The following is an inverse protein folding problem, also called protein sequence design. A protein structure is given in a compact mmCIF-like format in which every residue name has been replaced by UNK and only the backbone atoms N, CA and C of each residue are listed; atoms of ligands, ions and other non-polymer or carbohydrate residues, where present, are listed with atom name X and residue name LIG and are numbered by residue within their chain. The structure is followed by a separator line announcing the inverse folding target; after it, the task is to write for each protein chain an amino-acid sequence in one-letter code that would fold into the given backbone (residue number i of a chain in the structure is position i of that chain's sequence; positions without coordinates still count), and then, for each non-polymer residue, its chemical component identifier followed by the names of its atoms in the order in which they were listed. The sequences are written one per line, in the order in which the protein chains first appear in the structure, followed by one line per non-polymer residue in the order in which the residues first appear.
data_IF_722803499959
#
_entry.id   IF_722803499959
#
_cell.length_a   1.000
_cell.length_b   1.000
_cell.length_c   1.000
_cell.angle_alpha   90.00
_cell.angle_beta   90.00
_cell.angle_gamma   90.00
#
_symmetry.space_group_name_H-M   'P 1'
#
loop_
_entity.id
_entity.type
_entity.pdbx_description
1 polymer ?
#
# COMPACT_ATOMS: atom_id res chain seq x y z
N UNK A 1 -27.14 17.05 13.38
CA UNK A 1 -25.71 16.79 13.00
C UNK A 1 -24.63 17.31 13.28
N UNK A 2 -23.73 17.28 13.99
CA UNK A 2 -22.05 17.55 15.15
C UNK A 2 -21.23 17.15 13.74
N UNK A 3 -20.12 17.90 13.56
CA UNK A 3 -19.41 17.29 12.56
C UNK A 3 -18.52 16.02 12.55
N UNK A 4 -18.44 15.61 14.37
CA UNK A 4 -18.08 14.39 14.76
C UNK A 4 -19.18 13.22 14.08
N UNK A 5 -20.32 13.41 14.62
CA UNK A 5 -21.43 12.57 14.26
C UNK A 5 -21.05 12.05 12.57
N UNK A 6 -21.07 13.07 12.04
CA UNK A 6 -21.29 12.96 10.63
C UNK A 6 -19.91 12.01 10.30
N UNK A 7 -18.61 12.31 10.55
CA UNK A 7 -17.72 11.49 10.57
C UNK A 7 -17.75 10.27 11.08
N UNK A 8 -18.45 9.97 12.49
CA UNK A 8 -18.36 8.27 12.64
C UNK A 8 -19.40 7.75 12.02
N UNK A 9 -20.79 8.27 11.23
CA UNK A 9 -21.69 7.52 10.53
C UNK A 9 -21.37 7.51 8.89
N UNK A 10 -20.25 8.38 8.81
CA UNK A 10 -19.32 8.32 7.59
C UNK A 10 -18.42 6.85 7.33
N UNK A 11 -17.86 6.35 8.42
CA UNK A 11 -17.19 5.06 9.05
C UNK A 11 -17.65 4.30 8.57
N UNK A 12 -19.18 4.37 9.72
CA UNK A 12 -19.76 3.04 9.46
C UNK A 12 -20.52 2.57 8.10
N UNK A 13 -20.89 3.72 7.14
CA UNK A 13 -21.17 3.14 5.74
C UNK A 13 -20.02 3.15 5.06
N UNK A 14 -18.82 3.40 5.21
CA UNK A 14 -17.68 2.74 4.70
C UNK A 14 -17.20 1.14 5.38
N UNK A 15 -17.44 0.80 6.59
CA UNK A 15 -17.02 -0.47 7.46
C UNK A 15 -17.61 -1.80 6.39
N UNK A 16 -18.81 -1.30 6.06
CA UNK A 16 -19.85 -2.46 5.30
C UNK A 16 -19.11 -3.68 4.88
N UNK A 17 -17.95 -3.80 4.11
CA UNK A 17 -17.39 -4.82 3.55
C UNK A 17 -16.69 -5.84 4.82
N UNK A 18 -16.60 -5.37 6.22
CA UNK A 18 -16.26 -5.79 7.30
C UNK A 18 -17.42 -6.40 7.59
N UNK A 19 -18.20 -5.70 7.77
CA UNK A 19 -19.43 -5.87 8.35
C UNK A 19 -20.33 -7.33 7.62
N UNK A 20 -19.97 -7.38 5.87
CA UNK A 20 -20.26 -8.27 5.69
C UNK A 20 -19.56 -9.21 5.53
N UNK A 21 -18.65 -9.15 5.58
CA UNK A 21 -17.36 -10.52 5.84
C UNK A 21 -17.63 -11.25 7.30
N UNK A 22 -18.13 -9.87 7.94
CA UNK A 22 -18.15 -11.04 9.50
C UNK A 22 -17.10 -10.92 10.22
N UNK A 23 -15.93 -10.29 9.74
CA UNK A 23 -14.98 -9.76 10.21
C UNK A 23 -14.00 -8.91 9.88
N UNK A 24 -12.79 -7.78 9.82
CA UNK A 24 -12.16 -7.37 9.47
C UNK A 24 -10.89 -7.90 8.36
N UNK A 25 -11.16 -7.37 6.70
CA UNK A 25 -10.45 -8.23 5.75
C UNK A 25 -9.20 -8.50 6.29
N UNK A 26 -8.49 -9.67 6.03
CA UNK A 26 -7.14 -9.69 6.15
C UNK A 26 -6.37 -10.33 4.62
N UNK A 27 -5.04 -9.82 5.09
CA UNK A 27 -4.09 -10.91 3.71
C UNK A 27 -3.19 -11.29 4.07
N UNK A 28 -2.21 -12.01 3.36
CA UNK A 28 -1.11 -13.07 4.12
C UNK A 28 -0.48 -12.43 4.58
N UNK A 29 0.13 -10.88 4.00
CA UNK A 29 0.91 -9.96 4.72
C UNK A 29 0.26 -9.22 5.90
N UNK A 30 -1.21 -9.66 6.45
CA UNK A 30 -1.45 -9.02 7.89
C UNK A 30 -0.45 -10.02 8.69
N UNK A 31 -0.15 -11.30 9.07
CA UNK A 31 0.78 -11.69 9.35
C UNK A 31 2.09 -10.92 9.92
N UNK A 32 1.74 -10.18 9.18
CA UNK A 32 4.05 -9.71 9.11
C UNK A 32 3.95 -8.42 10.22
N UNK A 33 2.68 -7.64 9.96
CA UNK A 33 2.32 -6.41 11.09
C UNK A 33 1.32 -6.95 12.16
N UNK A 34 0.65 -8.28 12.38
CA UNK A 34 0.39 -9.00 13.64
C UNK A 34 2.27 -8.95 14.54
N UNK A 35 2.98 -9.66 14.11
CA UNK A 35 4.31 -9.98 14.52
C UNK A 35 4.78 -8.61 14.93
N UNK A 36 4.80 -7.74 14.13
CA UNK A 36 5.70 -6.34 14.51
C UNK A 36 4.85 -5.57 15.50
N UNK A 37 3.40 -5.52 15.63
CA UNK A 37 2.60 -5.12 16.57
C UNK A 37 2.82 -6.10 17.86
N UNK A 38 2.66 -7.43 18.07
CA UNK A 38 2.79 -8.36 19.10
C UNK A 38 3.86 -8.25 19.74
N UNK A 39 5.17 -8.31 18.79
CA UNK A 39 6.62 -9.24 19.67
C UNK A 39 7.53 -7.87 18.93
N UNK A 40 7.49 -6.77 18.81
CA UNK A 40 8.63 -5.60 18.64
C UNK A 40 9.19 -6.01 17.73
N UNK A 41 8.91 -6.92 16.84
CA UNK A 41 10.38 -7.17 15.61
C UNK A 41 10.11 -6.47 14.28
N UNK A 42 11.75 -6.23 13.55
CA UNK A 42 11.04 -6.03 12.24
C UNK A 42 11.39 -7.29 11.23
N UNK A 43 10.52 -7.25 10.23
CA UNK A 43 9.73 -8.33 9.30
C UNK A 43 10.60 -7.86 7.84
N UNK A 44 11.55 -8.55 7.05
CA UNK A 44 12.28 -8.61 6.20
C UNK A 44 11.96 -7.18 5.04
N UNK A 45 10.41 -7.74 4.95
CA UNK A 45 10.10 -6.84 3.08
C UNK A 45 9.20 -6.09 4.00
N UNK A 46 9.09 -5.58 5.11
CA UNK A 46 7.50 -4.45 5.19
C UNK A 46 8.61 -3.62 6.36
N UNK A 47 7.98 -2.41 5.86
CA UNK A 47 8.54 -1.13 7.04
C UNK A 47 7.44 -1.36 7.85
N UNK A 48 8.45 -1.13 9.45
CA UNK A 48 7.70 -0.72 10.55
C UNK A 48 6.65 -0.38 11.11
N UNK A 49 5.89 0.80 10.51
CA UNK A 49 5.14 1.72 10.69
C UNK A 49 3.86 1.49 10.81
N UNK A 50 3.56 0.65 9.71
CA UNK A 50 2.50 -0.06 9.91
C UNK A 50 1.92 -0.88 11.11
N UNK A 51 2.92 -1.63 11.45
CA UNK A 51 2.94 -2.75 12.87
C UNK A 51 2.69 -1.53 14.17
N UNK A 52 3.59 -0.33 14.12
CA UNK A 52 3.37 0.59 15.37
C UNK A 52 1.65 1.22 15.03
N UNK A 53 1.16 1.50 13.81
CA UNK A 53 -0.40 1.41 13.97
C UNK A 53 -1.29 0.73 14.53
N UNK A 54 -0.81 -0.54 14.08
CA UNK A 54 -1.53 -1.68 14.49
C UNK A 54 -1.44 -1.76 16.32
N UNK A 55 -0.09 -1.76 16.45
CA UNK A 55 -0.05 -2.02 18.42
C UNK A 55 -0.74 -1.31 19.04
N UNK A 56 -0.66 0.14 18.68
CA UNK A 56 -1.54 1.57 19.11
C UNK A 56 -2.92 1.28 19.30
N UNK A 57 -3.65 0.71 18.28
CA UNK A 57 -5.17 0.65 18.24
C UNK A 57 -5.85 -0.54 18.44
N UNK A 58 -5.29 -2.15 18.06
CA UNK A 58 -5.32 -2.97 18.26
C UNK A 58 -5.60 -3.44 19.52
N UNK A 59 -4.42 -2.92 20.58
CA UNK A 59 -4.41 -2.95 22.31
C UNK A 59 -4.37 -4.61 22.19
N UNK A 60 -4.11 -5.60 21.35
CA UNK A 60 -4.25 -6.63 21.55
C UNK A 60 -5.51 -7.56 21.37
N UNK A 61 -6.68 -6.99 21.79
CA UNK A 61 -8.08 -6.96 21.87
C UNK A 61 -8.74 -7.40 20.66
N UNK A 62 -8.53 -6.66 19.23
CA UNK A 62 -9.28 -7.08 18.38
C UNK A 62 -9.04 -6.46 17.13
N UNK A 63 -9.13 -6.89 16.21
CA UNK A 63 -8.42 -6.03 14.88
C UNK A 63 -9.85 -4.74 13.90
N UNK A 64 -11.27 -5.36 14.95
CA UNK A 64 -12.00 -4.44 14.75
C UNK A 64 -11.73 -2.85 14.81
N UNK A 65 -10.81 -2.35 15.97
CA UNK A 65 -10.35 -1.56 16.16
C UNK A 65 -9.52 -0.70 15.56
N UNK A 66 -8.18 -0.84 14.88
CA UNK A 66 -7.70 -0.88 13.98
C UNK A 66 -8.52 -0.87 12.53
N UNK A 67 -9.35 -1.65 11.54
CA UNK A 67 -10.00 -1.30 10.97
C UNK A 67 -10.93 -0.09 11.17
N UNK A 68 -11.48 -0.21 11.83
CA UNK A 68 -12.67 1.34 12.43
C UNK A 68 -12.08 2.43 12.34
N UNK A 69 -10.63 2.40 13.01
CA UNK A 69 -9.61 3.54 12.79
C UNK A 69 -9.33 4.19 11.57
N UNK A 70 -8.97 3.16 10.55
CA UNK A 70 -8.84 3.23 9.23
C UNK A 70 -9.89 4.02 8.66
N UNK A 71 -11.16 3.09 8.85
CA UNK A 71 -12.30 4.32 8.29
C UNK A 71 -12.91 4.92 8.70
N UNK A 72 -12.61 5.65 10.12
CA UNK A 72 -12.52 7.07 10.49
C UNK A 72 -11.75 7.77 9.99
N UNK A 73 -10.52 7.53 9.52
CA UNK A 73 -9.18 8.62 9.38
C UNK A 73 -9.74 8.77 7.90
N UNK A 74 -10.05 8.16 7.20
CA UNK A 74 -11.21 8.75 5.59
C UNK A 74 -12.15 9.02 5.07
N UNK A 75 -13.12 8.92 6.76
CA UNK A 75 -13.85 9.76 6.62
C UNK A 75 -13.83 10.80 6.99
N UNK A 76 -13.21 11.30 8.07
CA UNK A 76 -12.57 12.58 8.71
C UNK A 76 -11.77 13.24 7.49
N UNK A 77 -10.88 12.77 6.55
CA UNK A 77 -10.53 12.97 5.39
C UNK A 77 -11.17 13.73 4.47
N UNK A 78 -12.09 12.39 3.59
CA UNK A 78 -13.71 13.29 3.14
C UNK A 78 -13.98 14.61 3.25
N UNK A 79 -14.78 14.45 4.65
CA UNK A 79 -15.05 15.81 5.35
C UNK A 79 -14.30 16.87 4.88
N UNK A 80 -12.79 16.82 5.68
CA UNK A 80 -12.00 18.13 5.93
C UNK A 80 -11.69 18.27 4.20
N UNK A 81 -11.52 17.78 3.16
CA UNK A 81 -11.88 18.08 1.59
C UNK A 81 -13.10 18.90 1.24
N UNK A 82 -14.09 18.37 2.08
CA UNK A 82 -15.15 19.22 1.72
C UNK A 82 -15.25 20.23 2.00
N UNK A 83 -14.65 20.47 3.56
CA UNK A 83 -14.69 21.82 3.71
C UNK A 83 -13.40 22.56 3.41
N UNK A 84 -12.42 22.23 3.11
CA UNK A 84 -11.41 22.99 1.82
C UNK A 84 -12.39 23.56 0.64
N UNK A 85 -13.22 22.96 0.24
CA UNK A 85 -13.99 23.48 -0.84
C UNK A 85 -15.18 23.74 -0.21
N UNK A 86 -15.28 24.37 0.44
CA UNK A 86 -16.62 24.91 1.25
C UNK A 86 -18.01 24.56 1.21
N UNK A 87 -17.95 23.44 0.83
CA UNK A 87 -19.16 22.44 0.32
C UNK A 87 -19.72 21.28 1.64
N UNK A 88 -18.98 21.36 2.78
CA UNK A 88 -18.83 20.39 4.08
C UNK A 88 -20.59 20.81 4.61
N UNK A 89 -21.32 19.52 4.38
CA UNK A 89 -22.37 19.58 5.22
C UNK A 89 -22.84 17.82 5.38
N UNK A 90 -23.32 17.70 6.85
CA UNK A 90 -23.97 16.30 6.94
C UNK A 90 -24.31 15.57 5.83
N UNK A 91 -25.64 16.37 4.94
CA UNK A 91 -26.07 15.34 3.56
C UNK A 91 -24.89 14.99 2.68
N UNK A 92 -24.34 16.19 2.71
CA UNK A 92 -23.54 15.62 1.61
C UNK A 92 -21.98 14.92 1.98
N UNK A 93 -21.97 14.75 2.92
CA UNK A 93 -20.61 13.91 3.17
C UNK A 93 -21.21 12.62 3.97
N UNK A 94 -22.41 12.46 4.16
CA UNK A 94 -23.39 11.20 3.65
C UNK A 94 -23.13 10.94 2.21
N UNK A 95 -23.93 11.65 1.63
CA UNK A 95 -23.94 11.31 -0.13
C UNK A 95 -22.45 11.22 -0.16
N UNK A 96 -21.68 11.33 -0.33
CA UNK A 96 -20.05 11.17 -0.66
C UNK A 96 -19.91 9.94 0.04
N UNK A 97 -19.76 9.41 1.45
CA UNK A 97 -19.20 8.59 1.71
C UNK A 97 -20.36 7.03 0.91
N UNK A 98 -21.84 7.54 0.94
CA UNK A 98 -22.51 6.16 0.19
C UNK A 98 -22.44 6.08 -1.26
N UNK A 99 -21.58 6.79 -2.01
CA UNK A 99 -21.32 7.26 -3.35
C UNK A 99 -20.33 6.49 -3.43
N UNK A 100 -19.39 6.23 -2.83
CA UNK A 100 -17.83 5.55 -2.26
C UNK A 100 -17.86 4.37 -2.34
N UNK A 101 -18.85 4.15 -0.85
CA UNK A 101 -19.57 2.84 -0.50
C UNK A 101 -19.23 1.54 -1.34
N UNK A 102 -20.72 2.32 -2.37
CA UNK A 102 -21.18 1.42 -3.22
C UNK A 102 -20.26 1.37 -4.93
N UNK A 103 -20.00 2.73 -4.93
CA UNK A 103 -19.35 2.37 -6.31
C UNK A 103 -18.17 2.93 -6.66
N UNK A 104 -16.86 2.40 -5.40
CA UNK A 104 -15.49 2.04 -5.43
C UNK A 104 -14.43 0.90 -4.77
N UNK A 105 -13.43 1.12 -4.70
CA UNK A 105 -12.75 0.09 -4.04
C UNK A 105 -12.79 0.63 -2.60
N UNK A 106 -12.98 1.69 -2.56
CA UNK A 106 -12.23 2.56 -0.94
C UNK A 106 -12.94 1.54 0.58
N UNK A 107 -14.27 1.09 0.53
CA UNK A 107 -14.58 0.69 1.62
C UNK A 107 -13.90 -1.01 1.62
N UNK A 108 -13.60 -1.31 0.70
CA UNK A 108 -12.89 -2.81 0.64
C UNK A 108 -11.27 -2.59 1.10
N UNK A 109 -10.77 -1.46 0.68
CA UNK A 109 -9.04 -1.14 1.28
C UNK A 109 -9.63 -0.42 2.53
N UNK A 110 -10.08 0.25 2.81
CA UNK A 110 -10.38 0.51 4.42
C UNK A 110 -10.32 0.20 5.66
N UNK A 111 -11.28 -1.58 4.87
CA UNK A 111 -11.46 -2.80 5.60
C UNK A 111 -10.70 -3.43 5.90
N UNK A 112 -9.20 -3.65 5.05
CA UNK A 112 -8.14 -4.50 4.49
C UNK A 112 -7.25 -4.29 5.70
N UNK A 113 -6.86 -5.40 6.68
CA UNK A 113 -5.70 -5.01 7.88
C UNK A 113 -4.35 -4.71 7.20
N UNK A 114 -4.15 -3.96 6.25
CA UNK A 114 -2.96 -3.38 5.36
C UNK A 114 -2.84 -2.26 5.00
N UNK A 115 -1.68 -1.57 4.90
CA UNK A 115 -0.98 -0.07 4.72
C UNK A 115 -1.58 0.72 3.57
N UNK A 116 -2.26 -0.44 2.59
CA UNK A 116 -2.80 -0.16 1.49
C UNK A 116 -3.72 1.48 1.57
N UNK A 117 -4.64 1.16 2.27
CA UNK A 117 -5.76 2.57 2.60
C UNK A 117 -4.74 3.93 3.11
N UNK A 118 -3.74 4.06 3.12
CA UNK A 118 -2.48 4.76 3.75
C UNK A 118 -1.70 5.74 2.63
N UNK A 119 -1.97 4.79 1.23
CA UNK A 119 -1.47 5.18 -0.17
C UNK A 119 -2.87 6.58 -0.33
N UNK A 120 -3.91 6.59 -0.40
CA UNK A 120 -4.81 7.53 -0.68
C UNK A 120 -5.10 8.71 0.76
N UNK A 121 -4.72 8.10 1.84
CA UNK A 121 -4.43 8.81 2.85
C UNK A 121 -3.18 10.13 2.75
N UNK A 122 -1.85 9.56 2.39
CA UNK A 122 -0.45 10.06 2.10
C UNK A 122 -1.26 11.66 0.76
N UNK A 123 -1.89 11.31 -0.12
CA UNK A 123 -2.48 12.12 -1.13
C UNK A 123 -3.77 13.08 -0.83
N UNK A 124 -4.30 12.96 0.28
CA UNK A 124 -5.43 14.07 1.03
C UNK A 124 -4.86 14.59 1.79
N UNK A 125 -3.75 13.73 3.35
CA UNK A 125 -3.08 14.90 3.59
C UNK A 125 -2.20 15.65 3.18
N UNK A 126 -1.21 15.35 2.01
CA UNK A 126 -0.22 16.31 1.31
C UNK A 126 -1.25 17.14 0.90
N UNK A 127 -2.20 17.22 0.20
CA UNK A 127 -3.21 18.43 -0.15
C UNK A 127 -4.08 19.29 0.57
N UNK A 128 -4.00 18.84 1.86
CA UNK A 128 -4.39 19.73 2.72
C UNK A 128 -3.35 20.00 3.58
N UNK A 129 -2.18 19.61 3.99
CA UNK A 129 -0.87 20.97 4.34
C UNK A 129 -0.33 21.66 3.71
N UNK A 130 -0.82 21.24 1.59
CA UNK A 130 -0.65 22.09 1.08
C UNK A 130 -1.27 23.71 1.07
N UNK A 131 -2.58 23.17 1.99
CA UNK A 131 -3.94 24.06 2.19
C UNK A 131 -3.87 24.77 3.24
N UNK A 132 -2.84 24.30 4.18
CA UNK A 132 -2.46 24.90 5.46
C UNK A 132 -3.05 24.18 6.47
N UNK A 133 -3.13 23.00 6.43
CA UNK A 133 -3.12 22.12 7.22
C UNK A 133 -1.83 21.91 8.83
N UNK A 134 -2.35 21.80 9.65
CA UNK A 134 -1.59 21.84 11.24
C UNK A 134 -0.46 20.48 10.91
N UNK A 135 0.17 20.47 12.23
CA UNK A 135 0.77 19.42 12.94
C UNK A 135 0.04 18.07 12.65
N UNK A 136 -0.95 17.57 13.40
CA UNK A 136 -1.81 16.76 13.37
C UNK A 136 -1.75 15.76 11.86
N UNK A 137 -1.82 16.84 10.52
CA UNK A 137 -2.38 15.98 9.37
C UNK A 137 -0.71 15.84 9.09
N UNK A 138 0.21 16.34 9.10
CA UNK A 138 1.58 16.07 9.06
C UNK A 138 2.11 14.77 9.80
N UNK A 139 1.58 14.91 11.05
CA UNK A 139 2.01 13.35 11.58
C UNK A 139 1.04 12.46 11.22
N UNK A 140 0.32 12.14 10.24
CA UNK A 140 -0.33 11.84 10.32
C UNK A 140 0.11 10.92 8.72
N UNK A 141 0.25 12.12 8.19
CA UNK A 141 1.12 12.02 6.23
C UNK A 141 2.47 11.29 6.75
N UNK A 142 2.94 11.40 7.65
CA UNK A 142 4.66 10.79 8.10
C UNK A 142 4.45 9.35 8.23
N UNK A 143 3.04 8.49 9.16
CA UNK A 143 2.50 8.17 9.12
C UNK A 143 2.55 6.94 8.13
N UNK A 144 1.36 7.56 7.08
CA UNK A 144 1.13 6.65 5.82
C UNK A 144 1.68 6.85 5.06
N UNK A 145 3.41 7.85 4.56
CA UNK A 145 4.13 7.59 4.24
C UNK A 145 5.53 6.66 4.99
N UNK A 146 5.32 6.12 6.04
CA UNK A 146 6.11 5.34 6.03
C UNK A 146 5.54 3.75 6.49
N UNK A 147 4.32 3.64 6.29
CA UNK A 147 3.55 2.77 6.20
C UNK A 147 4.07 1.43 5.19
N UNK A 148 4.39 2.01 4.29
CA UNK A 148 4.59 1.20 2.60
C UNK A 148 5.77 1.84 2.11
N UNK A 149 6.55 1.22 0.98
CA UNK A 149 7.75 1.50 0.44
C UNK A 149 7.33 2.40 -0.48
N UNK A 150 5.98 1.69 -1.20
CA UNK A 150 5.87 2.89 -2.82
C UNK A 150 5.35 4.01 -2.28
N UNK A 151 4.53 4.09 -0.80
CA UNK A 151 3.96 5.82 -1.00
C UNK A 151 5.33 6.73 -0.42
N UNK A 152 6.68 6.26 -0.63
CA UNK A 152 7.49 7.08 -0.85
C UNK A 152 7.90 7.67 -1.85
N UNK A 153 7.27 7.13 -3.12
CA UNK A 153 7.75 7.62 -4.38
C UNK A 153 6.13 8.17 -5.05
N UNK A 154 4.82 8.07 -4.23
CA UNK A 154 4.11 8.35 -4.30
C UNK A 154 3.83 9.71 -3.66
N UNK A 155 3.94 9.93 -2.77
CA UNK A 155 4.61 11.25 -1.94
C UNK A 155 5.75 12.38 -2.50
N UNK A 156 6.38 11.92 -3.13
CA UNK A 156 7.78 12.40 -3.94
C UNK A 156 7.04 13.27 -5.08
N UNK A 157 6.35 12.42 -5.80
CA UNK A 157 5.68 12.54 -6.70
C UNK A 157 4.83 13.96 -6.58
N UNK A 158 3.84 13.89 -5.52
CA UNK A 158 2.86 14.39 -5.10
C UNK A 158 3.60 15.90 -4.48
N UNK A 159 4.64 15.95 -3.63
CA UNK A 159 5.61 17.05 -3.13
C UNK A 159 5.93 17.88 -4.28
N UNK A 160 6.31 17.26 -5.71
CA UNK A 160 6.75 18.13 -7.05
C UNK A 160 5.95 18.33 -7.47
N UNK A 161 4.48 18.27 -7.58
CA UNK A 161 3.48 18.88 -8.08
C UNK A 161 3.00 20.14 -7.31
N UNK A 162 2.66 19.68 -6.61
CA UNK A 162 2.54 20.91 -5.40
C UNK A 162 3.68 21.95 -4.96
N UNK A 163 4.73 21.59 -4.94
CA UNK A 163 5.74 22.52 -4.51
C UNK A 163 6.00 23.26 -6.44
N UNK A 164 5.55 22.56 -7.29
CA UNK A 164 5.82 23.64 -8.74
C UNK A 164 4.28 24.79 -8.85
N UNK A 165 3.67 24.08 -8.20
CA UNK A 165 2.14 24.94 -8.39
C UNK A 165 1.74 25.53 -6.59
N UNK A 166 3.04 25.45 -6.04
CA UNK A 166 2.92 26.14 -4.55
C UNK A 166 4.31 26.20 -4.05
N UNK A 167 4.92 27.09 -4.62
CA UNK A 167 6.06 26.64 -4.04
C UNK A 167 6.43 27.52 -2.87
N UNK A 168 6.32 28.51 -2.05
CA UNK A 168 5.97 29.15 -0.75
C UNK A 168 5.88 28.47 0.51
N UNK A 169 5.18 26.93 -0.08
CA UNK A 169 4.82 25.80 0.67
C UNK A 169 5.96 24.66 0.93
N UNK A 170 7.04 25.01 1.39
CA UNK A 170 7.81 24.24 1.45
C UNK A 170 7.98 23.40 2.73
N UNK A 171 6.44 23.39 3.53
CA UNK A 171 6.52 22.62 4.77
C UNK A 171 6.04 20.99 3.94
N UNK A 172 5.29 20.95 2.89
CA UNK A 172 4.94 19.99 1.96
C UNK A 172 5.50 18.54 2.14
N UNK A 173 6.97 19.04 2.09
CA UNK A 173 8.19 18.05 1.83
C UNK A 173 8.35 17.49 3.26
N UNK A 174 8.24 18.00 3.96
CA UNK A 174 8.61 17.44 5.62
C UNK A 174 8.17 16.91 6.11
N UNK A 175 6.71 15.87 5.79
CA UNK A 175 6.62 14.48 5.68
C UNK A 175 7.08 13.55 5.09
N UNK A 176 7.55 13.79 4.10
CA UNK A 176 8.40 12.86 3.08
C UNK A 176 9.58 12.82 3.43
N UNK A 177 10.36 13.63 4.16
CA UNK A 177 11.64 14.27 4.99
C UNK A 177 11.57 13.12 6.32
N UNK A 178 10.80 13.19 7.37
CA UNK A 178 10.27 12.64 8.41
C UNK A 178 10.25 11.34 8.05
N UNK A 179 9.10 10.75 7.38
CA UNK A 179 9.45 9.34 6.87
C UNK A 179 10.37 8.79 6.49
N UNK A 180 11.23 9.12 5.72
CA UNK A 180 12.64 8.36 5.41
C UNK A 180 13.55 8.42 6.37
N UNK A 181 13.23 9.72 7.70
CA UNK A 181 13.74 9.68 8.97
C UNK A 181 13.47 8.52 9.66
N UNK A 182 12.06 8.08 9.54
CA UNK A 182 11.37 7.31 10.45
C UNK A 182 11.98 6.05 9.88
N UNK A 183 12.17 5.55 8.58
CA UNK A 183 12.59 4.20 7.61
C UNK A 183 13.59 4.30 8.39
N UNK A 184 14.85 5.08 8.24
CA UNK A 184 16.13 4.66 8.52
C UNK A 184 16.50 4.42 9.86
N UNK A 185 15.60 5.18 10.69
CA UNK A 185 16.27 4.96 12.65
C UNK A 185 15.58 3.79 12.69
N UNK A 186 14.49 2.81 12.18
CA UNK A 186 13.57 1.74 12.83
C UNK A 186 14.65 0.52 11.80
N UNK A 187 15.69 1.39 10.71
CA UNK A 187 16.43 0.23 10.28
C UNK A 187 17.45 0.06 11.06
N UNK A 188 18.08 1.00 11.40
CA UNK A 188 19.21 1.01 12.46
C UNK A 188 19.15 0.40 13.97
N UNK A 189 17.86 0.26 14.25
CA UNK A 189 17.56 -0.18 15.17
C UNK A 189 17.25 -1.63 15.24
N UNK A 190 16.48 -2.03 14.33
CA UNK A 190 16.67 -3.31 14.07
C UNK A 190 17.33 -4.32 13.40
N UNK A 191 17.75 -3.53 12.39
CA UNK A 191 18.81 -4.49 11.60
C UNK A 191 20.55 -3.77 11.82
N UNK A 192 20.50 -2.66 12.60
CA UNK A 192 21.77 -1.85 12.89
C UNK A 192 22.77 -1.78 11.56
N UNK A 193 21.82 -0.69 10.75
CA UNK A 193 21.88 -0.42 9.23
C UNK A 193 21.00 0.81 8.82
N UNK A 194 22.10 2.00 8.32
CA UNK A 194 21.20 2.97 7.91
C UNK A 194 21.07 2.64 6.18
N UNK A 195 19.51 2.53 6.47
CA UNK A 195 18.64 2.05 5.18
C UNK A 195 16.87 2.51 5.23
N UNK A 196 16.81 2.80 4.08
CA UNK A 196 15.57 2.91 3.47
C UNK A 196 15.00 1.27 2.93
N UNK A 197 15.33 0.88 2.31
CA UNK A 197 14.43 -0.22 1.67
C UNK A 197 15.51 -1.66 1.74
N UNK A 198 16.29 -1.92 2.66
CA UNK A 198 17.61 -2.58 2.76
C UNK A 198 17.69 -3.71 2.52
N UNK A 199 16.43 -4.47 1.82
CA UNK A 199 16.13 -5.61 0.89
C UNK A 199 15.36 -5.48 -0.33
N UNK A 200 15.21 -4.66 -0.51
CA UNK A 200 14.09 -3.77 -1.43
C UNK A 200 14.54 -4.42 -2.88
N UNK A 201 16.35 -4.48 -3.35
CA UNK A 201 17.06 -4.81 -4.18
C UNK A 201 16.24 -6.75 -4.88
N UNK A 202 15.79 -7.25 -4.00
CA UNK A 202 15.04 -8.76 -3.72
C UNK A 202 13.72 -8.30 -4.68
N UNK A 203 13.03 -7.45 -4.37
CA UNK A 203 11.88 -7.42 -5.02
C UNK A 203 11.69 -6.92 -6.50
N UNK A 204 12.82 -6.12 -6.86
CA UNK A 204 13.26 -5.54 -8.09
C UNK A 204 14.16 -6.45 -8.62
N UNK A 205 14.82 -7.63 -8.05
CA UNK A 205 15.31 -8.62 -8.95
C UNK A 205 14.43 -9.50 -9.65
N UNK A 206 13.30 -9.96 -8.63
CA UNK A 206 12.19 -10.73 -9.13
C UNK A 206 11.53 -10.07 -10.05
N UNK A 207 11.40 -8.96 -10.09
CA UNK A 207 10.38 -7.97 -11.13
C UNK A 207 11.39 -8.27 -12.65
N UNK A 208 12.34 -7.45 -12.32
CA UNK A 208 13.00 -7.83 -13.72
C UNK A 208 13.52 -9.25 -14.19
N UNK A 209 13.31 -10.25 -12.79
CA UNK A 209 13.38 -11.75 -13.85
C UNK A 209 11.97 -12.22 -14.17
N UNK A 210 10.67 -11.93 -13.62
CA UNK A 210 9.86 -12.49 -14.35
C UNK A 210 9.43 -11.30 -15.91
N UNK A 211 10.40 -10.11 -15.93
CA UNK A 211 10.28 -9.45 -17.34
C UNK A 211 11.65 -10.22 -18.41
N UNK A 212 12.33 -11.04 -18.27
CA UNK A 212 13.12 -12.04 -18.45
C UNK A 212 14.81 -11.21 -18.66
N UNK A 213 15.04 -10.25 -17.99
CA UNK A 213 16.27 -9.19 -17.64
C UNK A 213 17.22 -10.07 -17.27
N UNK A 214 16.69 -10.55 -16.15
CA UNK A 214 17.53 -11.47 -15.34
C UNK A 214 18.53 -12.31 -15.61
N UNK A 215 17.51 -13.27 -16.94
CA UNK A 215 18.27 -14.09 -17.46
C UNK A 215 19.34 -13.61 -18.44
N UNK A 216 19.21 -12.14 -19.29
CA UNK A 216 20.06 -11.73 -20.11
C UNK A 216 21.53 -11.28 -19.28
N UNK A 217 21.38 -10.77 -18.39
CA UNK A 217 22.12 -10.71 -17.46
C UNK A 217 23.26 -11.85 -16.86
N UNK A 218 22.35 -12.59 -16.33
CA UNK A 218 23.34 -14.18 -15.93
C UNK A 218 23.82 -14.89 -17.09
N UNK A 219 23.12 -14.86 -18.07
CA UNK A 219 23.93 -15.46 -19.68
C UNK A 219 25.49 -14.60 -19.84
N UNK A 220 25.31 -13.13 -20.03
CA UNK A 220 26.64 -12.59 -19.97
C UNK A 220 27.66 -12.26 -18.88
N UNK A 221 27.45 -13.00 -17.71
CA UNK A 221 27.82 -12.63 -16.64
C UNK A 221 28.31 -13.69 -15.35
N UNK A 222 27.38 -14.99 -16.04
CA UNK A 222 28.12 -16.12 -15.35
C UNK A 222 29.31 -17.13 -15.54
N UNK A 223 29.52 -16.65 -16.82
CA UNK A 223 31.01 -17.39 -16.80
C UNK A 223 32.19 -16.74 -16.06
N UNK A 224 31.97 -15.41 -15.39
CA UNK A 224 33.23 -14.58 -14.99
C UNK A 224 32.88 -14.36 -13.22
N UNK A 225 31.02 -14.60 -13.24
CA UNK A 225 30.76 -14.19 -11.53
C UNK A 225 30.43 -15.47 -11.13
N UNK A 226 30.64 -15.24 -9.52
CA UNK A 226 30.15 -16.36 -8.78
C UNK A 226 29.11 -15.89 -8.00
N UNK A 227 28.07 -15.99 -8.88
CA UNK A 227 26.93 -15.63 -8.26
C UNK A 227 25.82 -16.82 -7.80
N UNK A 228 25.32 -16.71 -7.02
CA UNK A 228 24.21 -18.35 -6.70
C UNK A 228 23.30 -18.33 -7.44
N UNK A 229 22.71 -17.40 -8.29
CA UNK A 229 21.85 -17.22 -9.28
C UNK A 229 22.06 -17.90 -10.38
N UNK A 230 23.67 -18.17 -10.51
CA UNK A 230 24.11 -18.53 -12.10
C UNK A 230 23.39 -20.18 -12.28
N UNK A 231 23.17 -20.75 -10.82
CA UNK A 231 22.48 -21.77 -10.79
C UNK A 231 21.06 -22.01 -11.36
N UNK A 232 20.35 -20.55 -11.39
CA UNK A 232 19.24 -20.32 -11.76
C UNK A 232 19.18 -20.34 -13.20
N UNK A 233 20.24 -19.82 -14.31
CA UNK A 233 19.62 -19.26 -15.76
C UNK A 233 18.92 -20.07 -15.94
N UNK A 234 17.88 -19.45 -17.03
CA UNK A 234 17.27 -19.97 -17.96
C UNK A 234 16.07 -20.98 -16.84
N UNK A 235 16.07 -21.18 -15.70
CA UNK A 235 15.02 -21.50 -14.94
C UNK A 235 14.22 -20.55 -14.18
N UNK A 236 14.80 -19.21 -14.54
CA UNK A 236 13.77 -18.01 -13.73
C UNK A 236 12.28 -18.12 -14.39
N UNK A 237 10.98 -18.38 -13.73
CA UNK A 237 9.94 -18.11 -13.75
C UNK A 237 9.69 -16.63 -14.74
N UNK A 238 8.79 -16.84 -15.48
CA UNK A 238 7.99 -14.90 -16.07
C UNK A 238 7.09 -14.39 -15.45
N UNK A 239 6.50 -15.62 -14.01
CA UNK A 239 5.62 -14.79 -13.19
C UNK A 239 6.96 -14.50 -11.66
N UNK A 240 6.89 -13.13 -12.16
CA UNK A 240 7.27 -12.27 -10.39
C UNK A 240 7.49 -12.93 -9.18
N UNK A 241 5.80 -13.12 -9.23
CA UNK A 241 5.55 -13.59 -7.76
C UNK A 241 5.78 -15.23 -7.26
N UNK A 242 6.54 -16.04 -8.59
CA UNK A 242 6.65 -17.07 -8.20
C UNK A 242 8.60 -17.12 -7.92
N UNK A 243 9.04 -16.01 -8.63
CA UNK A 243 10.22 -15.76 -8.01
C UNK A 243 10.90 -15.13 -7.10
N UNK A 244 9.81 -14.83 -6.48
CA UNK A 244 9.76 -13.98 -5.12
C UNK A 244 9.30 -14.87 -4.05
N UNK A 245 8.60 -16.14 -4.24
CA UNK A 245 7.45 -16.28 -2.96
C UNK A 245 7.52 -18.05 -3.25
N UNK A 246 7.94 -18.44 -4.20
CA UNK A 246 7.94 -19.97 -4.73
C UNK A 246 9.11 -20.51 -3.19
N UNK A 247 9.01 -21.38 -2.55
CA UNK A 247 9.84 -22.11 -1.14
C UNK A 247 11.15 -22.69 -1.99
N UNK A 248 10.54 -23.27 -2.89
CA UNK A 248 11.99 -24.20 -3.91
C UNK A 248 12.50 -23.18 -4.57
N UNK A 249 12.25 -21.99 -4.87
CA UNK A 249 12.68 -20.67 -5.91
C UNK A 249 14.39 -20.09 -5.44
N UNK A 250 14.56 -19.30 -6.59
CA UNK A 250 16.24 -18.89 -6.48
C UNK A 250 16.08 -18.20 -5.26
N UNK A 251 15.01 -17.64 -4.70
CA UNK A 251 15.16 -16.52 -3.19
C UNK A 251 15.05 -17.21 -1.92
N UNK A 252 14.70 -18.28 -1.84
CA UNK A 252 15.01 -19.14 -0.62
C UNK A 252 15.75 -20.26 -0.54
N UNK A 253 16.44 -21.05 -2.23
CA UNK A 253 17.16 -21.76 -1.98
C UNK A 253 18.51 -20.91 -1.61
N UNK A 254 18.75 -19.69 -1.43
CA UNK A 254 19.51 -19.18 -1.46
C UNK A 254 20.30 -19.16 0.39
N UNK A 255 21.00 -19.49 0.83
CA UNK A 255 21.91 -19.42 1.93
C UNK A 255 21.37 -18.32 2.87
N UNK A 256 20.54 -18.05 4.03
CA UNK A 256 20.16 -17.28 4.48
C UNK A 256 18.75 -16.63 3.74
N UNK A 257 18.23 -17.05 2.83
CA UNK A 257 16.94 -16.94 1.99
C UNK A 257 16.89 -15.40 1.59
N UNK A 258 15.72 -14.80 1.47
CA UNK A 258 15.63 -13.50 0.77
C UNK A 258 16.92 -12.24 1.98
N UNK A 259 16.92 -12.61 3.06
CA UNK A 259 17.97 -11.48 3.05
C UNK A 259 19.55 -11.36 3.06
N UNK A 260 19.48 -12.85 2.40
CA UNK A 260 21.12 -13.65 2.51
C UNK A 260 21.34 -12.95 0.43
N UNK A 261 20.43 -13.15 0.08
CA UNK A 261 20.88 -12.60 -1.38
C UNK A 261 20.81 -11.58 -1.65
N UNK A 262 20.53 -10.53 -0.84
CA UNK A 262 19.93 -9.19 -1.35
C UNK A 262 20.94 -8.76 -1.59
N UNK A 263 22.46 -8.52 -1.30
CA UNK A 263 23.65 -8.26 -1.72
C UNK A 263 23.92 -8.72 -3.32
N UNK A 264 23.76 -9.71 -3.78
CA UNK A 264 23.52 -10.41 -4.79
C UNK A 264 22.65 -9.99 -5.68
N UNK A 265 21.50 -9.68 -5.16
CA UNK A 265 20.44 -9.11 -5.92
C UNK A 265 20.34 -7.73 -5.99
N UNK A 266 21.52 -6.91 -5.34
CA UNK A 266 21.71 -4.98 -5.55
C UNK A 266 22.39 -5.22 -6.86
N UNK A 267 23.01 -6.18 -7.16
CA UNK A 267 24.53 -6.04 -7.93
C UNK A 267 24.00 -7.03 -9.43
N UNK A 268 23.08 -7.98 -9.00
CA UNK A 268 22.23 -7.91 -10.84
C UNK A 268 21.46 -7.06 -11.05
N UNK A 269 20.41 -6.86 -10.05
CA UNK A 269 19.58 -5.61 -10.56
C UNK A 269 20.62 -4.33 -11.15
N UNK A 270 21.68 -3.68 -10.23
CA UNK A 270 22.11 -2.48 -10.82
C UNK A 270 23.25 -3.05 -12.03
N UNK A 271 23.96 -3.96 -12.63
CA UNK A 271 23.76 -4.30 -13.63
C UNK A 271 23.08 -4.51 -14.84
N UNK A 272 22.02 -4.90 -14.87
CA UNK A 272 20.61 -5.25 -15.55
C UNK A 272 20.18 -3.50 -15.56
N UNK A 273 20.37 -2.67 -15.18
CA UNK A 273 19.79 -1.15 -15.13
C UNK A 273 21.00 -0.41 -15.90
N UNK A 274 22.31 -0.68 -15.84
CA UNK A 274 23.74 -0.15 -16.56
C UNK A 274 23.73 -0.72 -17.93
N UNK A 275 23.46 -2.26 -17.57
CA UNK A 275 23.82 -2.82 -18.99
C UNK A 275 22.47 -2.77 -20.25
N UNK A 276 21.09 -2.53 -19.56
CA UNK A 276 20.33 -3.24 -20.45
C UNK A 276 18.89 -2.08 -19.84
N UNK A 277 19.30 -0.49 -19.77
CA UNK A 277 18.59 0.32 -19.64
C UNK A 277 16.96 0.40 -20.30
N UNK A 278 17.16 0.19 -22.10
CA UNK A 278 16.24 0.01 -22.89
C UNK A 278 14.91 -1.05 -22.78
N UNK A 279 15.72 -2.50 -22.08
CA UNK A 279 14.76 -3.32 -22.13
C UNK A 279 14.21 -3.52 -20.63
N UNK A 280 14.95 -2.64 -19.44
CA UNK A 280 14.07 -2.17 -18.42
C UNK A 280 13.60 -0.85 -18.54
N UNK A 281 13.32 -0.34 -19.45
CA UNK A 281 12.66 0.88 -19.44
C UNK A 281 11.28 0.19 -20.65
N UNK A 282 11.83 -0.19 -21.46
CA UNK A 282 10.66 -1.10 -22.19
C UNK A 282 9.42 -1.54 -21.34
N UNK A 283 10.06 -2.44 -20.25
CA UNK A 283 9.52 -3.49 -19.06
C UNK A 283 8.58 -2.88 -18.87
N UNK A 284 9.39 -1.68 -17.71
CA UNK A 284 8.60 -0.43 -16.91
C UNK A 284 6.95 0.00 -17.96
N UNK A 285 7.37 0.29 -19.12
CA UNK A 285 6.07 0.93 -19.90
C UNK A 285 5.32 0.03 -19.93
N UNK A 286 5.44 -1.38 -20.24
CA UNK A 286 4.54 -2.40 -20.56
C UNK A 286 3.80 -3.05 -19.37
N UNK A 287 4.24 -2.96 -18.32
CA UNK A 287 3.78 -3.21 -17.37
C UNK A 287 3.06 -2.13 -16.56
N UNK A 288 3.30 -0.44 -16.73
CA UNK A 288 2.32 0.40 -16.12
C UNK A 288 1.20 0.20 -17.56
N UNK A 289 1.10 -0.47 -18.39
CA UNK A 289 -0.02 -0.35 -19.64
C UNK A 289 -0.71 -1.52 -18.62
N UNK A 290 0.12 -2.60 -18.69
CA UNK A 290 -0.89 -3.71 -18.08
C UNK A 290 -1.32 -3.53 -16.41
N UNK A 291 -0.66 -2.58 -15.26
CA UNK A 291 -1.30 -2.18 -14.61
C UNK A 291 -2.64 -1.18 -14.44
N UNK A 292 -2.73 -0.43 -15.78
CA UNK A 292 -3.62 0.52 -15.80
C UNK A 292 -5.10 0.01 -15.72
N UNK A 293 -4.95 -1.61 -16.58
CA UNK A 293 -6.15 -2.28 -16.84
C UNK A 293 -6.41 -3.13 -16.08
N UNK A 294 -4.92 -3.52 -14.89
CA UNK A 294 -6.23 -4.30 -13.68
C UNK A 294 -6.46 -3.72 -12.50
N UNK A 295 -7.61 -3.26 -12.86
CA UNK A 295 -8.60 -2.38 -12.00
C UNK A 295 -9.73 -3.73 -11.34
N UNK A 296 -9.62 -4.21 -10.44
CA UNK A 296 -10.43 -5.17 -10.05
C UNK A 296 -10.68 -5.60 -8.51
N UNK A 297 -11.57 -6.01 -7.87
CA UNK A 297 -11.98 -6.11 -6.38
C UNK A 297 -11.81 -7.93 -6.28
N UNK A 298 -10.58 -8.51 -5.53
CA UNK A 298 -10.77 -9.84 -5.78
C UNK A 298 -9.93 -10.41 -5.14
N UNK A 299 -8.87 -9.95 -5.91
CA UNK A 299 -7.19 -10.88 -5.32
C UNK A 299 -6.66 -10.68 -4.13
N UNK A 300 -7.46 -9.60 -3.41
CA UNK A 300 -7.29 -9.86 -1.80
C UNK A 300 -7.87 -10.32 -0.54
N UNK A 301 -9.15 -10.39 -1.15
CA UNK A 301 -9.83 -11.48 -0.81
C UNK A 301 -10.09 -13.15 -0.48
N UNK A 302 -9.55 -13.40 -1.67
CA UNK A 302 -9.53 -14.92 -1.50
C UNK A 302 -8.64 -15.26 -0.01
N UNK A 303 -9.20 -16.45 0.18
CA UNK A 303 -8.26 -17.30 1.98
C UNK A 303 -6.84 -17.79 1.75
N UNK A 304 -6.73 -17.72 0.59
CA UNK A 304 -5.34 -18.53 0.32
C UNK A 304 -4.28 -17.55 1.45
N UNK A 305 -3.31 -18.77 1.96
CA UNK A 305 -2.07 -18.60 2.75
C UNK A 305 -2.79 -17.18 4.40
N UNK A 306 -4.21 -17.70 4.22
CA UNK A 306 -4.27 -16.97 5.78
C UNK A 306 -4.38 -17.99 6.45
N UNK A 307 -4.87 -19.55 6.29
CA UNK A 307 -4.32 -20.59 7.34
C UNK A 307 -2.89 -20.89 7.64
N UNK A 308 -2.84 -20.83 9.02
CA UNK A 308 -1.74 -21.19 8.97
C UNK A 308 -0.73 -19.91 9.49
N UNK A 309 -0.64 -18.94 8.90
CA UNK A 309 0.34 -17.88 8.22
C UNK A 309 -0.36 -16.95 9.49
N UNK A 310 -2.04 -16.26 9.10
CA UNK A 310 -2.41 -14.81 9.77
C UNK A 310 -3.23 -15.77 10.78
N UNK A 311 -4.05 -17.21 11.24
CA UNK A 311 -4.44 -17.56 12.23
C UNK A 311 -3.83 -18.07 13.35
N UNK A 312 -2.39 -18.30 12.95
CA UNK A 312 -0.86 -18.62 14.09
C UNK A 312 -1.19 -17.24 14.52
N UNK A 313 -0.92 -16.32 14.18
CA UNK A 313 -0.54 -14.86 14.55
C UNK A 313 -1.87 -14.31 15.45
N UNK A 314 -3.17 -14.78 14.91
CA UNK A 314 -4.58 -14.40 15.71
C UNK A 314 -4.46 -14.73 17.14
N UNK A 315 -3.93 -16.39 16.84
CA UNK A 315 -4.06 -16.52 18.22
C UNK A 315 -3.26 -16.57 18.82
N UNK A 316 -2.14 -16.08 18.45
CA UNK A 316 -0.59 -15.66 19.14
C UNK A 316 -0.67 -14.39 20.15
N UNK A 317 -1.24 -13.26 19.14
CA UNK A 317 -1.14 -12.18 19.87
C UNK A 317 -2.67 -10.97 20.08
N UNK A 318 -3.17 -11.93 20.27
CA UNK A 318 -4.91 -10.83 20.37
C UNK A 318 -5.79 -11.93 21.26
N UNK A 319 -6.79 -11.44 21.50
CA UNK A 319 -7.79 -12.32 22.29
C UNK A 319 -8.24 -13.80 21.95
N UNK A 320 -8.50 -14.63 23.03
CA UNK A 320 -8.97 -15.61 22.30
C UNK A 320 -10.43 -15.67 21.98
N UNK A 321 -10.44 -16.65 20.55
CA UNK A 321 -11.90 -16.29 20.45
C UNK A 321 -11.36 -15.53 18.28
N UNK A 322 -10.52 -14.73 18.19
CA UNK A 322 -10.25 -14.30 17.03
C UNK A 322 -9.91 -14.84 16.22
N UNK A 323 -9.42 -15.65 15.92
CA UNK A 323 -8.97 -16.81 15.00
C UNK A 323 -10.46 -17.77 15.30
N UNK A 324 -11.12 -18.38 15.65
CA UNK A 324 -12.37 -18.87 15.51
C UNK A 324 -13.29 -17.54 14.34
N UNK A 325 -13.68 -16.62 14.87
CA UNK A 325 -14.25 -15.42 14.66
C UNK A 325 -13.73 -15.07 12.54
N UNK A 326 -12.27 -15.15 12.92
CA UNK A 326 -12.36 -15.28 11.29
C UNK A 326 -12.49 -16.61 10.43
N UNK A 327 -12.47 -17.46 11.18
CA UNK A 327 -12.84 -18.50 10.25
C UNK A 327 -14.42 -18.89 10.26
N UNK A 328 -14.74 -17.88 11.06
CA UNK A 328 -16.31 -17.99 10.40
C UNK A 328 -16.94 -16.85 9.71
N UNK A 329 -15.97 -15.86 9.01
CA UNK A 329 -16.43 -15.06 7.95
C UNK A 329 -16.16 -15.66 6.38
N UNK A 330 -16.80 -14.87 5.95
CA UNK A 330 -17.11 -14.78 4.56
C UNK A 330 -15.66 -15.40 3.92
N UNK A 331 -15.02 -14.34 4.11
CA UNK A 331 -13.29 -14.89 3.50
C UNK A 331 -12.93 -16.03 3.60
N UNK A 332 -13.07 -16.66 4.86
CA UNK A 332 -12.32 -17.96 5.42
C UNK A 332 -13.47 -18.97 4.48
N UNK A 333 -14.30 -18.56 3.81
CA UNK A 333 -15.34 -19.61 3.79
C UNK A 333 -15.58 -19.65 2.23
N UNK A 334 -14.25 -18.68 1.50
CA UNK A 334 -13.95 -18.56 0.15
C UNK A 334 -15.21 -17.91 -0.26
N UNK A 335 -16.07 -17.22 0.29
CA UNK A 335 -17.24 -16.53 -0.17
C UNK A 335 -17.28 -15.64 -0.83
N UNK A 336 -16.49 -14.19 -0.15
CA UNK A 336 -16.27 -13.02 -0.16
C UNK A 336 -16.19 -12.27 -1.69
N UNK A 337 -15.15 -13.07 -2.20
CA UNK A 337 -14.44 -12.67 -3.71
C UNK A 337 -15.51 -13.06 -4.76
N UNK A 338 -15.98 -14.10 -4.94
CA UNK A 338 -17.46 -14.49 -5.71
C UNK A 338 -18.46 -13.12 -5.55
N UNK A 339 -18.43 -12.63 -4.31
CA UNK A 339 -19.39 -11.55 -4.60
C UNK A 339 -19.06 -10.09 -4.81
N UNK A 340 -18.23 -10.09 -4.07
CA UNK A 340 -17.46 -8.70 -4.61
C UNK A 340 -17.07 -8.54 -6.43
N UNK A 341 -17.04 -9.77 -6.84
CA UNK A 341 -16.71 -9.46 -8.61
C UNK A 341 -17.88 -8.87 -9.33
N UNK A 342 -19.16 -9.13 -9.10
CA UNK A 342 -20.09 -8.08 -8.92
C UNK A 342 -20.10 -6.58 -9.36
N UNK A 343 -19.37 -6.31 -8.27
CA UNK A 343 -18.79 -4.82 -7.79
C UNK A 343 -17.86 -4.21 -8.92
N UNK A 344 -17.30 -4.99 -9.94
CA UNK A 344 -16.02 -4.77 -10.62
C UNK A 344 -16.55 -3.70 -12.22
N UNK A 345 -17.62 -4.17 -12.52
CA UNK A 345 -18.14 -3.10 -13.05
C UNK A 345 -18.73 -1.62 -12.79
N UNK A 346 -19.65 -1.33 -12.05
CA UNK A 346 -19.60 -0.02 -11.12
C UNK A 346 -18.97 0.60 -10.73
N UNK A 347 -17.48 -0.07 -10.37
CA UNK A 347 -15.94 0.78 -9.43
C UNK A 347 -15.38 0.96 -10.95
N UNK A 348 -15.24 0.20 -12.79
CA UNK A 348 -14.50 0.57 -13.56
C UNK A 348 -15.22 1.79 -13.75
N UNK A 349 -16.91 1.87 -14.02
CA UNK A 349 -17.84 3.11 -14.33
C UNK A 349 -17.28 4.32 -13.53
N UNK A 350 -17.01 4.45 -12.24
CA UNK A 350 -16.91 5.16 -11.46
C UNK A 350 -15.11 6.25 -11.70
N UNK A 351 -14.48 4.94 -11.54
CA UNK A 351 -13.04 5.46 -11.43
C UNK A 351 -13.22 5.77 -13.02
N UNK A 352 -13.48 5.44 -14.12
CA UNK A 352 -13.36 6.05 -15.48
C UNK A 352 -14.03 7.53 -16.09
N UNK A 353 -15.30 7.41 -15.28
CA UNK A 353 -15.91 8.88 -15.29
C UNK A 353 -14.81 9.83 -14.13
N UNK A 354 -14.50 9.23 -13.13
CA UNK A 354 -14.11 9.92 -12.06
C UNK A 354 -12.40 11.17 -12.59
N UNK A 355 -11.80 9.37 -13.83
CA UNK A 355 -10.36 10.01 -13.93
C UNK A 355 -10.90 11.22 -15.12
N UNK A 356 -11.93 10.99 -16.20
CA UNK A 356 -11.98 12.01 -17.13
C UNK A 356 -12.66 12.94 -16.46
N UNK A 357 -13.07 13.36 -15.39
CA UNK A 357 -13.59 14.96 -15.15
C UNK A 357 -12.04 15.51 -14.28
N UNK A 358 -11.41 14.03 -13.46
CA UNK A 358 -10.07 14.74 -13.07
C UNK A 358 -8.78 15.41 -13.97
N UNK A 359 -8.92 14.45 -15.38
CA UNK A 359 -8.47 15.06 -16.20
C UNK A 359 -8.41 16.55 -16.94
N UNK A 360 -9.82 16.60 -16.99
CA UNK A 360 -10.33 17.87 -17.47
C UNK A 360 -10.02 19.30 -16.70
N UNK A 361 -10.39 18.99 -15.37
CA UNK A 361 -10.40 19.91 -14.19
C UNK A 361 -8.80 20.05 -13.75
N UNK A 362 -7.77 19.43 -14.12
CA UNK A 362 -6.69 19.86 -13.93
C UNK A 362 -5.65 20.80 -14.59
N UNK A 363 -6.13 20.87 -15.82
CA UNK A 363 -5.89 21.79 -16.66
C UNK A 363 -6.32 23.74 -16.12
N UNK A 364 -7.02 23.31 -15.24
CA UNK A 364 -7.22 24.61 -14.42
C UNK A 364 -6.05 25.16 -13.03
N UNK A 365 -4.90 25.93 -13.96
CA UNK A 365 -3.97 26.36 -12.85
C UNK A 365 -4.26 27.37 -12.21
N UNK A 366 -3.57 27.33 -10.75
CA UNK A 366 -3.68 27.70 -10.07
C UNK A 366 -5.02 28.14 -9.10
N UNK A 367 -5.95 27.24 -9.30
CA UNK A 367 -7.21 26.75 -8.36
C UNK A 367 -6.93 25.90 -7.46
N UNK A 368 -7.47 25.74 -6.26
CA UNK A 368 -7.21 25.02 -5.08
C UNK A 368 -8.04 23.68 -6.07
N UNK A 369 -9.11 23.39 -6.76
CA UNK A 369 -9.76 21.98 -7.49
C UNK A 369 -8.84 21.81 -8.43
N UNK A 370 -8.04 22.40 -8.94
CA UNK A 370 -7.47 22.06 -10.20
C UNK A 370 -5.96 21.27 -9.38
N UNK A 371 -5.30 22.44 -8.32
CA UNK A 371 -4.17 21.59 -7.77
C UNK A 371 -4.62 20.17 -7.01
N UNK A 372 -5.95 19.87 -6.26
CA UNK A 372 -6.27 18.73 -6.04
C UNK A 372 -6.72 17.41 -7.52
N UNK A 373 -7.10 18.44 -8.25
CA UNK A 373 -6.87 17.34 -9.73
C UNK A 373 -5.90 16.67 -10.21
N UNK A 374 -4.77 17.78 -10.02
CA UNK A 374 -3.26 17.82 -10.64
C UNK A 374 -2.63 16.24 -9.64
N UNK A 375 -2.82 16.34 -8.10
CA UNK A 375 -2.51 15.25 -7.17
C UNK A 375 -3.10 14.49 -7.61
N UNK A 376 -4.23 14.16 -7.34
CA UNK A 376 -4.96 12.94 -7.92
C UNK A 376 -4.17 12.12 -9.25
N UNK A 377 -4.28 12.91 -10.33
CA UNK A 377 -3.40 12.55 -11.68
C UNK A 377 -2.07 12.01 -11.20
N UNK A 378 -1.61 12.46 -10.86
CA UNK A 378 0.12 11.55 -10.46
C UNK A 378 -0.18 10.58 -9.23
N UNK A 379 -1.07 10.47 -8.68
CA UNK A 379 -1.83 9.13 -7.50
C UNK A 379 -1.98 7.51 -8.64
N UNK A 380 -2.85 8.05 -9.35
CA UNK A 380 -3.06 6.97 -10.55
C UNK A 380 -2.15 6.51 -11.14
#
# INVERSE_FOLDING_TARGET
MTRIASMLAGALVLAWPAFFNGFPILFSDTHAFLVQAGDVRMIWDKPFAYGVFLRLVDLGVSLWLPMAAQALLVSALLWQIAERFSVATPARHATICIVFAAGSALPWVADLLMPDIFAPITVLALFLIAGGAGWAMIALAVLAIASHLSHLVLAAACCVVLLIRRPRRWQIAAPLVLALAWLAATNVYFIGRVAISPYGSVFALSRLAGDGIVDKVLAKHCPRADWTLCAWQNRLSSDHNRVLWDGDGPIWSHPGGPIGIADEASAVVATALREFPSAVAAAALRNTVTQLWRVEIGDALIPDWLEGGVTNSLTQYLAPGETERFRASRQARDGLRSWASWLNLPHALLLGFGALATIAIATRWRSPLGDFAALILVAL
#
